data_IF_471291922984
#
_entry.id   IF_471291922984
#
_cell.length_a   1.000
_cell.length_b   1.000
_cell.length_c   1.000
_cell.angle_alpha   90.00
_cell.angle_beta   90.00
_cell.angle_gamma   90.00
#
_symmetry.space_group_name_H-M   'P 1'
#
loop_
_entity.id
_entity.type
_entity.pdbx_description
1 polymer ?
#
# COMPACT_ATOMS: atom_id res chain seq x y z
N UNK A 1 -32.64 -27.69 46.61
CA UNK A 1 -31.90 -26.61 46.78
C UNK A 1 -33.20 -25.17 46.01
N UNK A 2 -33.43 -24.43 46.59
CA UNK A 2 -35.02 -23.89 46.50
C UNK A 2 -34.78 -23.14 45.01
N UNK A 3 -36.13 -22.75 44.49
CA UNK A 3 -36.08 -21.88 42.93
C UNK A 3 -35.15 -20.21 43.23
N UNK A 4 -35.37 -19.90 44.49
CA UNK A 4 -34.96 -19.09 44.59
C UNK A 4 -33.45 -18.43 45.04
N UNK A 5 -32.86 -19.86 45.92
CA UNK A 5 -31.40 -20.31 45.47
C UNK A 5 -30.41 -20.00 44.39
N UNK A 6 -31.44 -20.95 43.64
CA UNK A 6 -30.40 -20.82 41.84
C UNK A 6 -30.90 -19.49 41.26
N UNK A 7 -31.77 -18.68 41.57
CA UNK A 7 -31.78 -17.24 41.32
C UNK A 7 -30.87 -16.50 42.03
N UNK A 8 -30.76 -16.52 43.00
CA UNK A 8 -29.57 -15.64 43.42
C UNK A 8 -28.27 -16.34 42.70
N UNK A 9 -27.87 -16.87 43.04
CA UNK A 9 -26.58 -17.66 42.01
C UNK A 9 -26.20 -17.66 40.62
N UNK A 10 -27.58 -17.22 40.11
CA UNK A 10 -27.36 -17.25 38.54
C UNK A 10 -27.54 -15.60 38.52
N UNK A 11 -27.96 -14.41 39.27
CA UNK A 11 -27.79 -13.70 39.38
C UNK A 11 -26.60 -12.68 39.90
N UNK A 12 -25.76 -13.73 40.90
CA UNK A 12 -24.72 -13.37 41.89
C UNK A 12 -23.42 -13.82 40.36
N UNK A 13 -23.64 -14.54 39.30
CA UNK A 13 -22.54 -15.32 38.24
C UNK A 13 -22.20 -14.36 37.60
N UNK A 14 -23.60 -13.65 37.08
CA UNK A 14 -24.38 -12.59 36.08
C UNK A 14 -23.36 -11.07 36.63
N UNK A 15 -23.20 -11.11 37.81
CA UNK A 15 -23.04 -9.38 38.15
C UNK A 15 -21.02 -9.96 38.02
N UNK A 16 -20.73 -11.30 38.75
CA UNK A 16 -19.36 -11.38 38.61
C UNK A 16 -18.66 -11.04 37.60
N UNK A 17 -19.07 -11.68 36.69
CA UNK A 17 -18.88 -11.04 35.04
C UNK A 17 -19.12 -9.91 34.47
N UNK A 18 -19.46 -9.08 35.36
CA UNK A 18 -19.29 -7.76 34.76
C UNK A 18 -18.62 -6.64 35.42
N UNK A 19 -17.05 -6.87 35.67
CA UNK A 19 -16.38 -6.63 36.76
C UNK A 19 -15.15 -6.70 36.40
N UNK A 20 -14.57 -7.21 35.20
CA UNK A 20 -13.51 -6.95 34.63
C UNK A 20 -12.92 -5.84 33.23
N UNK A 21 -13.49 -4.65 33.26
CA UNK A 21 -13.18 -3.75 32.40
C UNK A 21 -11.77 -3.32 32.92
N UNK A 22 -10.96 -3.56 32.27
CA UNK A 22 -9.26 -3.08 32.55
C UNK A 22 -9.44 -2.10 31.69
N UNK A 23 -9.71 -0.71 32.51
CA UNK A 23 -9.62 0.28 31.78
C UNK A 23 -8.33 0.22 31.45
N UNK A 24 -8.27 0.08 30.13
CA UNK A 24 -7.38 0.32 28.99
C UNK A 24 -7.69 2.17 28.48
N UNK A 25 -6.21 2.68 28.98
CA UNK A 25 -6.09 4.27 28.21
C UNK A 25 -6.93 4.09 26.45
N UNK A 26 -7.17 5.38 26.76
CA UNK A 26 -7.58 6.14 25.58
C UNK A 26 -5.99 6.11 24.49
N UNK A 27 -5.84 5.12 23.92
CA UNK A 27 -4.50 4.77 23.05
C UNK A 27 -5.68 5.48 21.74
N UNK A 28 -5.12 6.68 21.60
CA UNK A 28 -5.66 6.97 20.31
C UNK A 28 -4.88 6.51 19.43
N UNK A 29 -6.01 5.83 18.45
CA UNK A 29 -5.73 5.08 17.25
C UNK A 29 -4.71 5.75 16.58
N UNK A 30 -2.67 5.11 16.99
CA UNK A 30 -1.89 5.36 16.72
C UNK A 30 -2.10 4.46 14.76
N UNK A 31 -2.36 5.36 13.99
CA UNK A 31 -1.78 4.52 12.73
C UNK A 31 -0.59 4.04 12.76
N UNK A 32 -0.36 2.71 13.13
CA UNK A 32 1.10 2.30 12.75
C UNK A 32 1.16 2.97 11.21
N UNK A 33 2.10 3.87 11.45
CA UNK A 33 2.73 4.33 10.08
C UNK A 33 3.74 2.93 10.05
N UNK A 34 3.42 1.88 9.00
CA UNK A 34 4.36 1.51 8.40
C UNK A 34 5.76 1.94 8.11
N UNK A 35 7.06 1.60 9.20
CA UNK A 35 7.97 2.30 8.66
C UNK A 35 8.42 2.14 7.54
N UNK A 36 8.31 2.68 6.29
CA UNK A 36 8.74 2.36 5.31
C UNK A 36 10.22 1.78 5.73
N UNK A 37 10.90 0.46 5.31
CA UNK A 37 11.93 0.32 5.49
C UNK A 37 12.66 1.96 4.81
N UNK A 38 14.29 2.01 5.19
CA UNK A 38 14.68 3.11 4.68
C UNK A 38 15.32 2.33 3.23
N UNK A 39 15.57 3.44 2.24
CA UNK A 39 15.58 2.64 0.97
C UNK A 39 16.79 1.67 1.05
N UNK A 40 16.86 0.93 0.50
CA UNK A 40 18.03 0.28 0.13
C UNK A 40 18.44 1.24 -0.59
N UNK A 41 19.80 1.41 -0.31
CA UNK A 41 20.86 2.21 -1.14
C UNK A 41 21.41 1.88 -1.87
N UNK A 42 20.58 0.85 -3.03
CA UNK A 42 20.99 0.13 -4.29
C UNK A 42 20.16 -0.02 -5.41
N UNK A 43 18.84 0.69 -4.79
CA UNK A 43 17.95 0.45 -6.03
C UNK A 43 18.39 0.72 -7.32
N UNK A 44 19.34 2.10 -7.41
CA UNK A 44 19.71 2.05 -9.05
C UNK A 44 20.95 1.39 -9.22
N UNK A 45 21.49 0.22 -8.63
CA UNK A 45 22.33 -0.84 -8.98
C UNK A 45 21.73 -1.84 -9.30
N UNK A 46 20.35 -2.42 -8.86
CA UNK A 46 19.66 -3.29 -9.03
C UNK A 46 18.60 -3.16 -10.62
N UNK A 47 18.65 -2.04 -10.81
CA UNK A 47 17.87 -1.77 -12.08
C UNK A 47 18.64 -1.66 -13.14
N UNK A 48 20.42 -0.95 -12.85
CA UNK A 48 21.37 -1.07 -13.98
C UNK A 48 21.72 -2.43 -14.17
N UNK A 49 21.68 -3.64 -13.47
CA UNK A 49 22.46 -4.89 -13.23
C UNK A 49 20.47 -5.31 -14.15
N UNK A 50 19.64 -5.59 -14.07
CA UNK A 50 18.43 -5.91 -14.54
C UNK A 50 18.64 -5.48 -16.05
N UNK A 51 18.97 -4.24 -16.27
CA UNK A 51 18.91 -3.45 -17.78
C UNK A 51 17.46 -3.15 -17.62
N UNK A 52 16.85 -2.84 -16.95
CA UNK A 52 15.06 -2.33 -17.47
C UNK A 52 14.73 -1.96 -15.91
N UNK A 53 13.86 -0.51 -15.77
CA UNK A 53 13.30 -0.27 -14.81
C UNK A 53 11.84 0.16 -15.59
N UNK A 54 11.19 -0.97 -14.17
CA UNK A 54 9.44 -1.02 -14.12
C UNK A 54 8.84 0.80 -13.55
N UNK A 55 8.05 1.43 -14.49
CA UNK A 55 7.54 2.32 -14.10
C UNK A 55 6.00 1.76 -13.17
N UNK A 56 5.27 2.07 -12.27
CA UNK A 56 3.98 2.51 -12.38
C UNK A 56 3.23 3.22 -12.71
N UNK A 57 2.21 3.46 -12.92
CA UNK A 57 1.36 4.07 -13.44
C UNK A 57 -0.40 3.92 -13.53
N UNK A 58 -0.73 5.39 -13.61
CA UNK A 58 -2.50 5.47 -13.80
C UNK A 58 -3.13 5.86 -14.69
N UNK A 59 -2.93 5.02 -15.40
CA UNK A 59 -3.73 5.29 -17.08
C UNK A 59 -4.87 5.84 -17.58
N UNK A 60 -5.39 6.58 -16.67
CA UNK A 60 -6.68 7.17 -17.02
C UNK A 60 -6.56 9.08 -16.73
N UNK A 61 -5.36 9.65 -16.59
CA UNK A 61 -5.13 11.08 -16.65
C UNK A 61 -4.65 11.92 -17.98
N UNK A 62 -5.24 11.67 -18.83
CA UNK A 62 -5.13 13.08 -19.66
C UNK A 62 -4.53 14.47 -19.16
N UNK A 63 -3.50 14.88 -19.96
CA UNK A 63 -2.59 14.44 -20.69
C UNK A 63 -1.50 14.11 -20.47
N UNK A 64 -1.55 13.67 -19.09
CA UNK A 64 -0.04 12.92 -18.61
C UNK A 64 0.17 11.41 -18.91
N UNK A 65 -1.00 10.73 -18.28
CA UNK A 65 -0.58 9.21 -19.12
C UNK A 65 -2.42 8.25 -19.31
N UNK A 66 -1.96 8.33 -20.20
CA UNK A 66 -3.59 7.67 -20.91
C UNK A 66 -3.58 6.63 -22.08
N UNK A 67 -4.59 6.01 -22.28
CA UNK A 67 -4.11 4.52 -23.35
C UNK A 67 -4.87 5.63 -24.25
N UNK A 68 -4.10 5.88 -25.52
CA UNK A 68 -4.72 6.05 -26.68
C UNK A 68 -5.87 5.51 -27.57
N UNK A 69 -6.09 6.01 -29.37
CA UNK A 69 -7.22 5.26 -29.28
C UNK A 69 -6.66 4.12 -30.36
N UNK A 70 -5.69 3.61 -30.24
CA UNK A 70 -4.89 2.30 -30.66
C UNK A 70 -4.78 1.20 -29.08
N UNK A 71 -5.35 1.78 -28.00
CA UNK A 71 -4.89 1.31 -26.88
C UNK A 71 -3.19 1.00 -26.47
N UNK A 72 -2.43 2.04 -26.86
CA UNK A 72 -1.33 2.42 -26.15
C UNK A 72 -1.03 3.21 -25.17
N UNK A 73 -0.07 3.19 -23.97
CA UNK A 73 0.28 4.08 -23.21
C UNK A 73 0.98 4.83 -24.09
N UNK A 74 0.75 6.57 -23.87
CA UNK A 74 0.64 7.42 -24.19
C UNK A 74 0.30 8.63 -23.29
N UNK A 75 0.93 10.05 -22.98
CA UNK A 75 1.20 11.16 -22.64
C UNK A 75 2.61 11.99 -22.32
N UNK A 76 2.63 13.10 -21.17
CA UNK A 76 3.08 13.68 -21.05
C UNK A 76 4.39 12.98 -20.27
N UNK A 77 4.02 12.17 -19.40
CA UNK A 77 4.67 11.19 -18.15
C UNK A 77 5.34 9.55 -18.66
N UNK A 78 4.60 9.33 -19.97
CA UNK A 78 4.96 7.91 -20.40
C UNK A 78 6.03 8.61 -21.58
N UNK A 79 5.98 10.06 -22.10
CA UNK A 79 7.22 10.42 -22.86
C UNK A 79 8.13 10.50 -22.05
N UNK A 80 8.37 11.18 -20.67
CA UNK A 80 9.13 11.58 -19.79
C UNK A 80 9.91 10.47 -19.63
N UNK A 81 9.24 9.15 -19.36
CA UNK A 81 9.78 7.58 -18.47
C UNK A 81 10.59 7.15 -19.49
N UNK A 82 10.17 7.51 -20.69
CA UNK A 82 10.86 6.67 -21.75
C UNK A 82 12.15 7.31 -22.10
N UNK A 83 12.26 8.70 -22.53
CA UNK A 83 13.10 9.54 -22.04
C UNK A 83 14.41 9.21 -20.51
N UNK A 84 13.96 9.00 -19.83
CA UNK A 84 14.53 9.13 -18.61
C UNK A 84 15.29 7.32 -18.75
N UNK A 85 14.28 6.96 -19.24
CA UNK A 85 15.33 5.34 -19.74
C UNK A 85 16.11 5.06 -20.55
N UNK A 86 15.76 5.88 -21.94
CA UNK A 86 17.09 6.06 -23.14
C UNK A 86 18.84 6.68 -22.78
N UNK A 87 18.68 7.54 -21.21
CA UNK A 87 19.60 8.54 -20.99
C UNK A 87 20.09 7.66 -19.90
N UNK A 88 19.35 6.87 -18.98
CA UNK A 88 19.69 5.68 -18.26
C UNK A 88 20.30 4.52 -18.91
N UNK A 89 20.54 4.22 -20.21
CA UNK A 89 20.59 3.24 -20.95
C UNK A 89 19.93 1.78 -20.81
N UNK A 90 19.31 1.70 -19.85
CA UNK A 90 18.23 1.00 -19.85
C UNK A 90 16.58 0.62 -20.33
N UNK A 91 16.38 -0.34 -20.82
CA UNK A 91 14.61 -0.80 -21.11
C UNK A 91 14.02 -0.05 -20.16
N UNK A 92 12.60 0.59 -20.88
CA UNK A 92 11.75 0.96 -19.81
C UNK A 92 10.09 -0.43 -20.02
N UNK A 93 9.90 -0.71 -18.79
CA UNK A 93 8.43 -1.65 -18.99
C UNK A 93 7.53 -0.17 -18.13
N UNK A 94 6.05 -0.35 -18.52
CA UNK A 94 5.68 0.29 -17.55
C UNK A 94 4.46 -0.93 -17.07
N UNK A 95 3.41 -0.45 -16.27
CA UNK A 95 2.82 -1.43 -15.44
C UNK A 95 1.64 -0.48 -14.64
N UNK A 96 0.32 -0.73 -15.08
CA UNK A 96 -0.81 0.04 -14.78
C UNK A 96 -1.25 -0.16 -13.64
N UNK A 97 -2.31 0.79 -13.03
CA UNK A 97 -2.20 0.66 -11.44
C UNK A 97 -3.32 1.57 -10.87
N UNK A 98 -4.49 0.98 -10.33
CA UNK A 98 -5.55 1.93 -9.48
C UNK A 98 -4.19 2.93 -8.87
N UNK A 99 -4.62 4.40 -9.23
CA UNK A 99 -3.41 5.29 -7.93
C UNK A 99 -3.34 5.07 -6.95
N UNK A 100 -4.42 4.13 -5.98
CA UNK A 100 -4.14 3.67 -4.42
C UNK A 100 -3.18 2.68 -4.32
N UNK A 101 -3.23 2.20 -5.43
CA UNK A 101 -2.11 0.44 -5.73
C UNK A 101 -0.53 1.56 -6.10
N UNK A 102 -0.56 2.30 -6.33
CA UNK A 102 1.08 2.65 -6.90
C UNK A 102 2.09 2.51 -5.48
N UNK A 103 1.37 3.04 -4.38
CA UNK A 103 2.73 2.96 -3.30
C UNK A 103 2.83 1.35 -2.55
N UNK A 104 1.76 0.80 -2.76
CA UNK A 104 1.65 -0.42 -2.14
C UNK A 104 3.04 -1.29 -3.28
N UNK A 105 2.90 -1.10 -4.14
CA UNK A 105 3.55 -1.60 -5.66
C UNK A 105 4.98 -1.17 -5.91
N UNK A 106 5.35 0.02 -5.09
CA UNK A 106 6.51 0.54 -4.85
C UNK A 106 7.23 -0.44 -3.69
N UNK A 107 6.51 -0.25 -2.24
CA UNK A 107 6.78 -0.52 -1.01
C UNK A 107 7.22 -2.14 -1.43
N UNK A 108 6.48 -3.18 -2.15
CA UNK A 108 6.95 -4.56 -2.36
C UNK A 108 7.40 -4.76 -3.14
N UNK A 109 8.73 -3.66 -4.30
CA UNK A 109 9.12 -4.00 -5.36
C UNK A 109 8.77 -4.30 -6.38
N UNK A 110 7.33 -3.76 -6.81
CA UNK A 110 6.21 -5.00 -7.93
C UNK A 110 6.98 -3.37 -9.25
N UNK A 111 7.21 -2.31 -8.80
CA UNK A 111 7.54 -1.66 -9.44
C UNK A 111 9.29 -0.58 -8.93
N UNK A 112 9.61 0.42 -9.80
CA UNK A 112 10.74 0.89 -9.46
C UNK A 112 10.83 2.37 -9.18
N UNK A 113 9.72 2.80 -9.82
CA UNK A 113 8.95 4.31 -9.78
C UNK A 113 7.67 4.20 -10.18
N UNK A 114 7.22 5.28 -9.37
CA UNK A 114 6.08 5.69 -10.19
C UNK A 114 5.88 7.15 -10.63
N UNK A 115 5.06 7.00 -11.48
CA UNK A 115 4.41 8.77 -12.72
C UNK A 115 3.55 8.48 -12.28
#
# INVERSE_FOLDING_TARGET
>A
MSKSLRTFLLLAVIALLVSLVPAHAMAGTSVEQQQTPAPDTNDWERVRQAGVITFGTAADYPPFEFYNSNYELDGFDIALAKALAEQMGVEVEFKDFAFDGLLGSLQVGAIDAAI
#
